data_IF_324555046401
#
_entry.id   IF_324555046401
#
_cell.length_a   1.000
_cell.length_b   1.000
_cell.length_c   1.000
_cell.angle_alpha   90.00
_cell.angle_beta   90.00
_cell.angle_gamma   90.00
#
_symmetry.space_group_name_H-M   'P 1'
#
loop_
_entity.id
_entity.type
_entity.pdbx_description
1 polymer ?
#
# COMPACT_ATOMS: atom_id res chain seq x y z
N UNK A 1 6.46 1.54 41.82
CA UNK A 1 6.95 2.78 41.85
C UNK A 1 7.48 2.63 39.88
N UNK A 2 6.63 3.80 39.47
CA UNK A 2 6.21 3.87 37.89
C UNK A 2 7.40 4.94 37.53
N UNK A 3 8.14 4.92 36.37
CA UNK A 3 8.73 5.97 36.47
C UNK A 3 8.65 6.47 34.49
N UNK A 4 7.95 7.63 34.49
CA UNK A 4 8.22 8.04 32.94
C UNK A 4 9.49 8.50 32.72
N UNK A 5 9.31 7.96 31.45
CA UNK A 5 10.23 8.71 30.84
C UNK A 5 9.68 9.40 29.51
N UNK A 6 9.93 11.03 29.96
CA UNK A 6 9.94 11.57 28.95
C UNK A 6 10.51 11.95 28.16
N UNK A 7 10.78 11.97 26.90
CA UNK A 7 11.14 12.18 25.43
C UNK A 7 11.07 13.10 24.91
N UNK A 8 12.07 14.32 25.26
CA UNK A 8 11.51 15.54 24.47
C UNK A 8 12.25 15.81 23.33
N UNK A 9 12.00 15.94 22.30
CA UNK A 9 12.05 15.80 20.80
C UNK A 9 12.60 17.04 20.52
N UNK A 10 14.29 18.00 20.32
CA UNK A 10 14.33 18.96 20.02
C UNK A 10 14.78 18.57 18.58
N UNK A 11 14.10 19.42 17.91
CA UNK A 11 14.21 19.44 16.61
C UNK A 11 15.03 21.18 16.30
N UNK A 12 16.77 20.51 15.91
CA UNK A 12 17.58 21.58 15.50
C UNK A 12 17.43 21.66 14.29
N UNK A 13 16.95 23.42 14.24
CA UNK A 13 17.02 24.39 13.05
C UNK A 13 18.44 25.22 12.78
N UNK A 14 19.44 23.95 11.60
CA UNK A 14 20.46 24.90 11.58
C UNK A 14 20.47 25.76 10.17
N UNK A 15 20.37 27.23 10.81
CA UNK A 15 19.98 28.18 10.06
C UNK A 15 21.74 28.06 9.82
N UNK A 16 22.17 28.42 8.36
CA UNK A 16 23.59 28.55 7.98
C UNK A 16 23.59 30.03 7.22
N UNK A 17 23.97 30.96 7.52
CA UNK A 17 24.27 32.09 7.37
C UNK A 17 25.78 32.35 6.71
N UNK A 18 25.52 32.92 5.39
CA UNK A 18 27.04 33.30 4.90
C UNK A 18 26.86 34.53 5.05
N UNK A 19 28.18 35.03 5.02
CA UNK A 19 28.06 36.97 4.68
C UNK A 19 28.59 37.72 3.59
N UNK A 20 28.20 38.11 3.25
CA UNK A 20 27.79 39.43 1.86
C UNK A 20 29.08 39.70 1.64
N UNK A 21 30.00 39.83 0.62
CA UNK A 21 30.80 40.56 0.35
C UNK A 21 30.29 41.23 -0.68
N UNK A 22 30.57 42.88 -0.59
CA UNK A 22 30.22 43.84 -1.65
C UNK A 22 30.83 43.71 -2.84
N UNK A 23 30.78 44.09 -3.90
CA UNK A 23 31.27 45.01 -4.92
C UNK A 23 30.43 45.18 -5.99
N UNK A 24 30.44 46.19 -6.22
CA UNK A 24 29.80 47.02 -7.22
C UNK A 24 30.37 47.07 -9.01
N UNK A 25 30.08 46.46 -9.90
CA UNK A 25 29.57 47.24 -11.01
C UNK A 25 28.15 46.84 -11.92
N UNK A 26 27.76 48.18 -12.46
CA UNK A 26 26.77 48.63 -13.18
C UNK A 26 27.13 47.83 -14.43
N UNK A 27 25.97 47.52 -15.01
CA UNK A 27 25.76 47.53 -16.44
C UNK A 27 24.41 47.04 -16.75
N UNK A 28 23.19 47.83 -16.89
CA UNK A 28 21.62 47.74 -17.60
C UNK A 28 22.08 47.05 -19.00
N UNK A 29 21.65 46.05 -19.30
CA UNK A 29 21.22 45.67 -20.66
C UNK A 29 19.70 44.60 -20.22
N UNK A 30 18.50 45.78 -20.79
CA UNK A 30 16.87 45.45 -21.07
C UNK A 30 16.85 43.40 -21.80
N UNK A 31 16.76 42.94 -20.77
CA UNK A 31 16.35 41.61 -21.04
C UNK A 31 14.45 41.61 -20.69
N UNK A 32 14.11 41.26 -21.69
CA UNK A 32 12.66 41.27 -21.94
C UNK A 32 11.76 40.25 -21.26
N UNK A 33 11.33 40.50 -20.44
CA UNK A 33 10.27 39.76 -19.06
C UNK A 33 10.09 38.35 -19.58
N UNK A 34 9.77 37.79 -20.80
CA UNK A 34 9.66 36.25 -21.21
C UNK A 34 10.40 35.02 -20.39
N UNK A 35 11.43 35.59 -20.08
CA UNK A 35 12.34 33.84 -19.74
C UNK A 35 12.09 33.86 -18.39
N UNK A 36 11.74 35.03 -17.68
CA UNK A 36 11.97 34.50 -15.97
C UNK A 36 11.13 34.05 -15.04
N UNK A 37 9.47 34.41 -16.32
CA UNK A 37 8.06 33.40 -15.45
C UNK A 37 8.03 32.10 -16.27
N UNK A 38 9.14 31.82 -17.33
CA UNK A 38 9.52 30.28 -17.56
C UNK A 38 10.11 29.65 -16.80
N UNK A 39 10.92 30.03 -16.36
CA UNK A 39 11.83 28.95 -15.00
C UNK A 39 11.27 29.41 -13.45
N UNK A 40 10.59 30.14 -13.20
CA UNK A 40 9.76 29.97 -11.73
C UNK A 40 9.13 29.33 -12.08
N UNK A 41 7.95 28.55 -13.01
CA UNK A 41 6.91 28.09 -13.51
C UNK A 41 7.69 26.95 -13.14
N UNK A 42 8.46 26.55 -13.81
CA UNK A 42 9.32 24.80 -14.24
C UNK A 42 9.53 24.35 -12.90
N UNK A 43 10.55 25.53 -12.02
CA UNK A 43 10.67 25.17 -10.73
C UNK A 43 9.53 24.74 -9.40
N UNK A 44 8.37 25.64 -9.97
CA UNK A 44 7.15 25.49 -8.72
C UNK A 44 6.51 24.00 -9.28
N UNK A 45 6.55 23.48 -10.30
CA UNK A 45 5.72 22.74 -10.62
C UNK A 45 6.62 21.07 -10.11
N UNK A 46 7.77 21.34 -10.68
CA UNK A 46 9.22 20.18 -10.22
C UNK A 46 8.95 20.11 -8.41
N UNK A 47 8.88 21.06 -7.74
CA UNK A 47 8.63 21.21 -6.50
C UNK A 47 7.25 20.61 -5.91
N UNK A 48 6.12 21.01 -6.72
CA UNK A 48 4.99 20.43 -6.24
C UNK A 48 4.90 18.43 -6.34
N UNK A 49 5.33 18.16 -7.88
CA UNK A 49 5.49 16.71 -8.04
C UNK A 49 6.55 16.14 -7.01
N UNK A 50 7.84 16.37 -6.38
CA UNK A 50 8.49 16.09 -5.51
C UNK A 50 7.58 16.11 -4.28
N UNK A 51 7.02 17.10 -3.78
CA UNK A 51 6.37 16.84 -2.58
C UNK A 51 4.99 15.77 -2.79
N UNK A 52 4.23 15.71 -3.55
CA UNK A 52 3.77 14.25 -4.04
C UNK A 52 3.81 13.27 -4.02
N UNK A 53 5.48 12.82 -4.57
CA UNK A 53 5.71 11.90 -4.79
C UNK A 53 6.20 11.41 -3.56
N UNK A 54 7.00 12.21 -2.79
CA UNK A 54 7.52 12.55 -0.80
C UNK A 54 5.98 11.68 0.05
N UNK A 55 5.18 12.42 -0.30
CA UNK A 55 3.29 12.51 0.54
C UNK A 55 3.12 10.84 -0.20
N UNK A 56 3.29 10.49 -1.05
CA UNK A 56 2.97 9.16 -1.51
C UNK A 56 3.70 7.97 -1.12
N UNK A 57 5.33 8.42 -1.24
CA UNK A 57 5.77 6.86 0.20
C UNK A 57 6.09 7.60 1.04
N UNK A 58 5.36 8.57 2.04
CA UNK A 58 5.41 8.27 3.16
C UNK A 58 4.00 7.62 3.55
N UNK A 59 3.01 7.63 2.53
CA UNK A 59 1.38 6.93 3.01
C UNK A 59 1.65 5.46 2.82
N UNK A 60 2.43 4.82 1.77
CA UNK A 60 2.64 3.54 2.10
C UNK A 60 3.89 3.07 2.61
N UNK A 61 4.31 3.51 3.00
CA UNK A 61 5.18 3.29 5.01
C UNK A 61 4.42 3.33 5.67
N UNK A 62 3.30 3.94 6.09
CA UNK A 62 2.55 4.09 7.05
C UNK A 62 1.82 3.31 6.89
N UNK A 63 0.69 2.76 5.86
CA UNK A 63 -0.13 1.98 5.26
C UNK A 63 0.70 0.26 5.25
N UNK A 64 1.73 0.17 5.32
CA UNK A 64 2.59 -0.73 5.50
C UNK A 64 2.79 -1.45 6.78
N UNK A 65 2.92 -0.45 7.86
CA UNK A 65 2.94 -0.45 9.32
C UNK A 65 1.67 -1.15 9.31
N UNK A 66 0.58 -0.65 8.93
CA UNK A 66 -0.72 -1.05 9.60
C UNK A 66 -1.33 -2.38 8.99
N UNK A 67 -0.99 -2.83 8.03
CA UNK A 67 -1.00 -4.13 7.43
C UNK A 67 -0.21 -4.90 7.79
N UNK A 68 1.12 -4.89 8.42
CA UNK A 68 1.99 -5.75 9.31
C UNK A 68 1.39 -5.83 10.61
N UNK A 69 1.39 -4.94 11.28
CA UNK A 69 0.49 -4.90 12.45
C UNK A 69 -0.73 -5.70 12.57
N UNK A 70 -1.38 -5.64 11.47
CA UNK A 70 -2.50 -6.15 11.33
C UNK A 70 -2.28 -8.19 11.28
N UNK A 71 -1.51 -8.37 10.17
CA UNK A 71 -0.79 -9.59 9.82
C UNK A 71 -0.13 -10.40 11.42
N UNK A 72 0.97 -9.51 12.32
CA UNK A 72 1.36 -9.77 13.27
C UNK A 72 0.29 -10.02 14.24
N UNK A 73 -0.59 -9.50 14.40
CA UNK A 73 -1.67 -9.75 15.79
C UNK A 73 -2.36 -10.96 15.01
N UNK A 74 -2.53 -11.33 13.80
CA UNK A 74 -2.98 -12.92 13.66
C UNK A 74 -2.56 -13.96 13.07
N UNK A 75 -0.89 -13.62 13.53
CA UNK A 75 0.11 -15.04 13.17
C UNK A 75 0.52 -15.11 14.36
N UNK A 76 1.47 -16.32 14.77
CA UNK A 76 1.96 -16.73 15.99
C UNK A 76 3.39 -16.89 15.73
N UNK A 77 3.55 -16.78 14.53
CA UNK A 77 5.08 -16.89 13.75
C UNK A 77 5.43 -15.55 13.52
N UNK A 78 6.90 -15.64 13.02
CA UNK A 78 8.01 -14.41 12.63
C UNK A 78 7.53 -14.69 11.16
N UNK A 79 7.05 -13.76 10.49
CA UNK A 79 6.66 -13.55 9.22
C UNK A 79 7.55 -12.75 8.32
N UNK A 80 7.83 -13.37 6.99
CA UNK A 80 9.02 -12.47 6.42
C UNK A 80 8.59 -10.97 6.36
N UNK A 81 9.55 -10.06 6.88
CA UNK A 81 9.58 -8.51 6.89
C UNK A 81 8.64 -7.69 5.60
N UNK A 82 9.07 -8.30 4.56
CA UNK A 82 8.98 -7.93 3.37
C UNK A 82 7.32 -7.92 2.91
N UNK A 83 6.68 -9.06 3.73
CA UNK A 83 5.32 -9.41 3.05
C UNK A 83 4.91 -8.40 2.98
N UNK A 84 4.54 -7.32 3.85
CA UNK A 84 3.51 -6.52 4.53
C UNK A 84 3.81 -5.36 2.92
N UNK A 85 4.94 -5.04 2.84
CA UNK A 85 5.42 -3.97 1.77
C UNK A 85 5.07 -4.51 0.12
N UNK A 86 5.10 -5.77 0.06
CA UNK A 86 4.66 -6.44 -1.28
C UNK A 86 3.20 -6.67 -1.44
N UNK A 87 2.39 -6.85 -0.21
CA UNK A 87 0.96 -7.02 -0.56
C UNK A 87 0.57 -5.11 -0.81
N UNK A 88 0.90 -4.28 0.15
CA UNK A 88 0.72 -3.32 -0.29
C UNK A 88 1.07 -2.74 -1.91
N UNK A 89 2.31 -2.85 -1.83
CA UNK A 89 2.79 -2.72 -3.68
C UNK A 89 1.77 -3.17 -4.48
N UNK A 90 1.51 -4.22 -4.71
CA UNK A 90 0.56 -5.15 -5.64
C UNK A 90 -0.87 -4.93 -5.66
N UNK A 91 -1.17 -4.30 -4.26
CA UNK A 91 -2.80 -3.99 -4.40
C UNK A 91 -2.99 -2.61 -4.70
N UNK A 92 -2.07 -1.93 -4.47
CA UNK A 92 -1.72 -0.38 -5.28
C UNK A 92 -1.98 -0.60 -6.45
N UNK A 93 -0.64 -1.32 -7.25
CA UNK A 93 -0.76 -1.04 -8.49
C UNK A 93 -1.57 -1.52 -8.90
N UNK A 94 -2.33 -2.20 -9.14
CA UNK A 94 -3.24 -3.35 -9.35
C UNK A 94 -5.00 -2.59 -8.99
N UNK A 95 -4.75 -2.03 -8.35
CA UNK A 95 -6.04 -1.40 -7.92
C UNK A 95 -7.29 -2.51 -6.97
N UNK A 96 -6.49 -3.07 -6.28
CA UNK A 96 -7.00 -4.23 -5.10
C UNK A 96 -7.01 -3.44 -4.08
N UNK A 97 -8.57 -4.36 -3.37
CA UNK A 97 -8.77 -3.40 -2.12
C UNK A 97 -7.87 -4.30 -1.01
N UNK A 98 -6.82 -3.62 -0.41
CA UNK A 98 -5.88 -4.22 0.48
C UNK A 98 -6.73 -4.98 1.63
N UNK A 99 -8.07 -4.59 2.04
CA UNK A 99 -8.82 -5.40 3.05
C UNK A 99 -9.23 -6.48 2.79
N UNK A 100 -9.77 -6.60 1.01
CA UNK A 100 -10.08 -7.55 0.81
C UNK A 100 -8.65 -9.04 0.05
N UNK A 101 -7.80 -8.83 0.23
CA UNK A 101 -6.86 -8.96 -0.19
C UNK A 101 -6.15 -9.92 1.17
N UNK A 102 -5.81 -9.17 2.34
CA UNK A 102 -5.97 -9.74 3.35
C UNK A 102 -7.31 -10.56 4.44
N UNK A 103 -8.10 -10.24 3.83
CA UNK A 103 -9.84 -11.16 4.00
C UNK A 103 -9.54 -12.58 3.89
N UNK A 104 -9.01 -12.41 2.38
CA UNK A 104 -8.82 -14.06 1.73
C UNK A 104 -7.07 -14.73 2.25
N UNK A 105 -5.91 -13.94 2.15
CA UNK A 105 -5.13 -14.87 2.88
C UNK A 105 -5.39 -14.63 4.01
N UNK A 106 -6.05 -14.59 5.36
CA UNK A 106 -6.37 -15.06 6.09
C UNK A 106 -7.45 -16.17 6.23
N UNK A 107 -8.13 -16.21 5.51
CA UNK A 107 -9.14 -17.45 5.49
C UNK A 107 -8.99 -18.54 4.75
N UNK A 108 -7.97 -18.15 3.94
CA UNK A 108 -7.73 -19.59 2.64
C UNK A 108 -6.16 -20.49 3.86
N UNK A 109 -5.91 -19.38 4.36
CA UNK A 109 -4.55 -20.15 5.13
C UNK A 109 -3.83 -19.59 6.33
N UNK A 110 -4.47 -18.24 7.07
CA UNK A 110 -3.88 -17.63 7.82
C UNK A 110 -2.57 -17.29 7.61
N UNK A 111 -2.31 -16.26 6.78
CA UNK A 111 -1.53 -15.78 5.57
C UNK A 111 -0.32 -16.69 5.40
N UNK A 112 -0.59 -18.18 5.12
CA UNK A 112 0.37 -18.99 4.59
C UNK A 112 0.95 -19.35 6.10
N UNK A 113 0.56 -20.10 7.04
CA UNK A 113 0.58 -20.26 8.32
C UNK A 113 0.43 -21.22 8.82
N UNK A 114 -0.88 -22.07 8.34
CA UNK A 114 -1.54 -23.21 8.71
C UNK A 114 -1.51 -23.88 7.15
N UNK A 115 -2.11 -25.30 7.56
CA UNK A 115 -2.42 -26.40 6.38
C UNK A 115 -1.14 -26.48 5.33
N UNK A 116 -1.89 -26.73 4.32
CA UNK A 116 -1.22 -26.91 3.14
C UNK A 116 -0.63 -25.50 2.62
N UNK A 117 -1.23 -23.97 2.70
CA UNK A 117 -0.49 -23.16 2.69
C UNK A 117 1.18 -22.92 3.58
N UNK A 118 0.86 -23.44 4.71
CA UNK A 118 2.57 -23.60 5.30
C UNK A 118 3.16 -24.14 4.40
N UNK A 119 3.15 -25.23 3.79
CA UNK A 119 4.23 -26.13 3.01
C UNK A 119 4.53 -25.89 2.08
N UNK A 120 3.93 -25.02 1.12
CA UNK A 120 4.05 -24.41 -0.02
C UNK A 120 3.77 -23.12 -0.37
N UNK A 121 4.16 -22.38 1.51
CA UNK A 121 4.02 -20.99 1.14
C UNK A 121 2.94 -19.79 0.05
N UNK A 122 1.84 -20.75 0.24
CA UNK A 122 0.93 -20.07 -0.63
C UNK A 122 0.12 -19.14 0.45
N UNK A 123 -0.23 -18.32 0.45
CA UNK A 123 -1.01 -17.28 1.26
C UNK A 123 -2.74 -16.99 1.06
N UNK A 124 -2.64 -18.02 -0.48
CA UNK A 124 -4.10 -17.66 -1.29
C UNK A 124 -5.20 -18.79 -1.61
N UNK A 125 -4.80 -19.90 -0.58
CA UNK A 125 -5.19 -21.25 -0.64
C UNK A 125 -4.47 -21.92 -2.35
N UNK A 126 -4.09 -20.82 -3.09
CA UNK A 126 -3.60 -21.54 -4.18
C UNK A 126 -2.60 -22.82 -4.46
N UNK A 127 -3.17 -23.70 -4.74
CA UNK A 127 -2.33 -25.39 -5.31
C UNK A 127 -1.61 -25.84 -5.38
N UNK A 128 -0.28 -23.90 -6.00
CA UNK A 128 0.62 -24.29 -6.09
C UNK A 128 1.82 -23.78 -5.07
N UNK A 129 3.23 -24.67 -5.04
CA UNK A 129 3.90 -24.33 -4.36
C UNK A 129 4.99 -23.16 -4.36
N UNK A 130 5.41 -22.16 -3.80
CA UNK A 130 6.27 -21.00 -4.16
C UNK A 130 7.29 -20.84 -3.55
N UNK A 131 8.32 -20.47 -3.79
CA UNK A 131 9.75 -19.87 -3.41
C UNK A 131 9.60 -19.32 -2.36
N UNK A 132 9.50 -18.10 -2.30
CA UNK A 132 8.58 -16.98 -0.97
C UNK A 132 7.17 -17.11 -1.25
N UNK A 133 6.65 -16.16 -0.07
CA UNK A 133 4.90 -15.87 0.00
C UNK A 133 4.39 -14.71 -0.73
N UNK A 134 5.49 -13.64 -0.86
CA UNK A 134 5.29 -12.72 -1.90
C UNK A 134 5.09 -13.18 -3.31
N UNK A 135 5.63 -14.36 -3.77
CA UNK A 135 5.32 -14.66 -5.25
C UNK A 135 3.88 -15.79 -5.42
N UNK A 136 3.43 -16.01 -4.14
CA UNK A 136 2.06 -16.16 -4.08
C UNK A 136 1.11 -14.89 -3.85
N UNK A 137 1.64 -14.00 -3.89
CA UNK A 137 0.60 -12.61 -3.42
C UNK A 137 1.06 -12.07 -5.13
N UNK A 138 1.64 -12.38 -5.85
CA UNK A 138 1.97 -11.78 -7.33
C UNK A 138 0.36 -12.67 -7.98
N UNK A 139 0.99 -13.77 -7.85
CA UNK A 139 0.41 -14.90 -8.60
C UNK A 139 -1.00 -14.98 -8.27
N UNK A 140 -1.65 -15.01 -7.18
CA UNK A 140 -3.09 -14.47 -6.84
C UNK A 140 -4.00 -13.04 -7.05
N UNK A 141 -2.57 -11.79 -6.86
CA UNK A 141 -3.05 -10.29 -7.81
C UNK A 141 -4.04 -10.54 -9.12
N UNK A 142 -2.70 -11.03 -9.72
CA UNK A 142 -2.96 -11.48 -11.52
C UNK A 142 -3.50 -12.27 -11.45
N UNK A 143 -4.22 -13.77 -10.85
CA UNK A 143 -5.50 -14.55 -10.73
C UNK A 143 -6.88 -13.81 -10.87
N UNK A 144 -6.93 -12.95 -10.02
CA UNK A 144 -7.88 -12.17 -9.51
C UNK A 144 -8.39 -11.03 -10.85
N UNK A 145 -7.55 -10.49 -11.32
CA UNK A 145 -7.06 -9.40 -12.41
C UNK A 145 -7.95 -10.20 -13.47
N UNK A 146 -6.94 -11.44 -14.22
CA UNK A 146 -7.96 -12.31 -14.96
C UNK A 146 -8.44 -12.96 -15.21
N UNK A 147 -8.81 -13.97 -14.59
CA UNK A 147 -10.11 -14.71 -13.94
C UNK A 147 -11.19 -14.29 -13.31
N UNK A 148 -11.49 -13.40 -12.81
CA UNK A 148 -12.56 -12.99 -11.87
C UNK A 148 -13.02 -11.82 -12.07
N UNK A 149 -11.67 -11.00 -12.27
CA UNK A 149 -12.64 -9.18 -12.26
C UNK A 149 -12.83 -8.87 -13.96
N UNK A 150 -11.95 -8.92 -14.36
CA UNK A 150 -12.44 -8.45 -15.92
C UNK A 150 -12.01 -7.11 -15.83
N UNK A 151 -12.94 -6.34 -17.00
CA UNK A 151 -12.93 -5.27 -17.28
C UNK A 151 -14.04 -3.90 -16.29
N UNK A 152 -14.99 -5.04 -15.72
CA UNK A 152 -16.41 -4.81 -15.45
C UNK A 152 -16.66 -5.00 -13.79
N UNK A 153 -15.88 -5.93 -13.32
CA UNK A 153 -15.95 -6.33 -11.85
C UNK A 153 -15.19 -5.83 -11.05
N UNK A 154 -15.54 -5.54 -9.53
CA UNK A 154 -14.99 -5.41 -8.71
C UNK A 154 -14.91 -6.26 -7.53
N UNK A 155 -13.90 -6.08 -6.65
CA UNK A 155 -13.74 -6.87 -5.32
C UNK A 155 -14.77 -6.94 -4.69
N UNK A 156 -15.63 -5.66 -4.61
CA UNK A 156 -16.88 -5.75 -4.32
C UNK A 156 -17.78 -6.73 -4.73
N UNK A 157 -17.65 -7.26 -6.06
CA UNK A 157 -18.79 -8.03 -6.58
C UNK A 157 -18.56 -9.63 -6.18
N UNK A 158 -17.10 -9.77 -6.00
CA UNK A 158 -16.35 -11.17 -5.26
C UNK A 158 -17.26 -11.63 -4.06
N UNK A 159 -17.19 -10.28 -3.48
CA UNK A 159 -17.39 -10.76 -1.56
C UNK A 159 -19.58 -11.34 -1.73
N UNK A 160 -20.01 -11.05 -2.60
CA UNK A 160 -21.21 -11.37 -2.44
C UNK A 160 -21.43 -13.00 -4.12
N UNK A 161 -20.60 -12.99 -4.19
CA UNK A 161 -20.74 -14.15 -5.40
C UNK A 161 -19.30 -14.10 -6.11
N UNK A 162 -18.57 -15.10 -5.27
CA UNK A 162 -17.24 -15.63 -5.71
C UNK A 162 -16.72 -16.62 -6.92
N UNK A 163 -17.01 -16.13 -8.26
CA UNK A 163 -17.24 -16.86 -9.27
C UNK A 163 -16.20 -16.39 -10.58
N UNK A 164 -15.28 -16.80 -11.07
CA UNK A 164 -14.45 -16.60 -12.39
C UNK A 164 -15.46 -16.39 -13.65
N UNK A 165 -14.63 -15.50 -14.47
CA UNK A 165 -15.66 -15.36 -15.91
C UNK A 165 -16.36 -16.11 -16.23
N UNK A 166 -15.83 -17.40 -16.43
CA UNK A 166 -16.70 -18.51 -17.19
C UNK A 166 -17.71 -18.95 -15.85
N UNK A 167 -17.78 -18.48 -14.95
CA UNK A 167 -19.17 -18.82 -13.69
C UNK A 167 -18.70 -19.83 -12.91
N UNK A 168 -17.68 -20.50 -12.56
CA UNK A 168 -17.09 -21.14 -12.14
C UNK A 168 -16.71 -20.80 -10.43
N UNK A 169 -16.92 -20.93 -9.39
CA UNK A 169 -17.25 -20.92 -8.18
C UNK A 169 -15.65 -20.98 -7.80
N UNK A 170 -15.46 -19.91 -7.35
CA UNK A 170 -13.86 -19.98 -6.12
C UNK A 170 -13.82 -21.28 -5.42
N UNK A 171 -14.59 -20.86 -4.44
CA UNK A 171 -14.96 -22.12 -3.22
C UNK A 171 -16.24 -22.67 -3.39
N UNK A 172 -16.34 -24.29 -3.20
CA UNK A 172 -16.97 -25.66 -2.90
C UNK A 172 -18.03 -25.20 -1.61
N UNK A 173 -17.18 -24.38 -0.50
CA UNK A 173 -18.07 -23.93 0.79
C UNK A 173 -18.80 -23.27 -0.31
N UNK A 174 -20.18 -23.67 0.38
CA UNK A 174 -21.66 -22.40 0.21
C UNK A 174 -21.56 -21.12 1.00
N UNK A 175 -20.98 -21.23 2.21
CA UNK A 175 -20.94 -20.32 2.93
C UNK A 175 -19.34 -19.22 3.18
N UNK A 176 -19.14 -19.53 1.94
CA UNK A 176 -17.36 -18.71 2.02
C UNK A 176 -17.19 -17.17 1.57
N UNK A 177 -18.23 -16.66 0.53
CA UNK A 177 -18.86 -15.78 0.22
C UNK A 177 -18.96 -14.84 1.69
N UNK A 178 -19.74 -15.44 2.89
CA UNK A 178 -20.07 -14.89 3.81
C UNK A 178 -18.91 -14.32 4.59
N UNK A 179 -17.84 -15.52 4.89
CA UNK A 179 -17.22 -16.14 5.99
C UNK A 179 -16.11 -14.90 4.93
N UNK A 180 -15.46 -14.86 4.01
CA UNK A 180 -15.26 -13.21 3.26
C UNK A 180 -15.42 -12.09 4.09
N UNK A 181 -16.36 -11.94 3.32
CA UNK A 181 -17.47 -10.59 3.44
C UNK A 181 -17.58 -9.95 5.37
N UNK A 182 -17.38 -10.86 6.15
CA UNK A 182 -17.25 -10.79 7.70
C UNK A 182 -15.88 -10.35 7.94
N UNK A 183 -15.02 -11.26 7.14
CA UNK A 183 -13.52 -10.85 7.58
C UNK A 183 -12.87 -9.42 6.89
N UNK A 184 -13.62 -9.33 6.19
CA UNK A 184 -13.23 -7.88 5.29
C UNK A 184 -13.67 -6.75 5.86
N UNK A 185 -15.17 -6.99 6.59
CA UNK A 185 -15.88 -5.64 7.43
C UNK A 185 -15.25 -5.26 8.79
N UNK A 186 -14.41 -6.93 9.27
CA UNK A 186 -13.72 -6.85 10.39
C UNK A 186 -12.26 -5.71 10.32
N UNK A 187 -11.94 -6.18 9.22
CA UNK A 187 -10.51 -5.51 8.84
C UNK A 187 -10.83 -3.96 9.11
N UNK A 188 -11.84 -3.83 7.78
CA UNK A 188 -12.55 -2.39 7.70
C UNK A 188 -12.39 -1.29 8.98
N UNK A 189 -13.30 -2.06 9.57
CA UNK A 189 -13.57 -1.71 10.97
C UNK A 189 -12.66 -1.43 11.83
N UNK A 190 -11.95 -2.68 12.39
CA UNK A 190 -10.79 -2.44 13.14
C UNK A 190 -9.33 -1.92 12.93
N UNK A 191 -8.78 -1.56 11.42
CA UNK A 191 -7.37 -0.76 11.09
C UNK A 191 -7.93 0.00 10.65
N UNK A 192 -7.01 1.09 10.30
CA UNK A 192 -6.89 1.98 9.16
C UNK A 192 -6.62 1.82 8.25
N UNK A 193 -6.01 0.75 7.66
CA UNK A 193 -5.66 0.46 5.94
C UNK A 193 -6.74 0.62 5.20
N UNK A 194 -7.82 0.45 5.52
CA UNK A 194 -9.06 1.13 4.40
C UNK A 194 -9.01 2.83 3.85
N UNK A 195 -8.93 2.93 5.08
CA UNK A 195 -8.79 4.54 4.65
C UNK A 195 -7.39 5.19 4.28
N UNK A 196 -5.72 4.68 4.93
CA UNK A 196 -5.07 4.70 4.44
C UNK A 196 -4.86 4.71 2.82
N UNK A 197 -4.80 2.95 2.23
CA UNK A 197 -5.52 2.75 1.12
C UNK A 197 -5.70 3.50 0.43
N UNK A 198 -7.04 4.59 0.85
CA UNK A 198 -7.90 5.94 -0.14
C UNK A 198 -7.23 6.84 0.20
N UNK A 199 -6.19 6.87 0.33
CA UNK A 199 -5.70 8.38 0.85
C UNK A 199 -4.16 8.44 -0.08
N UNK A 200 -3.56 7.02 -0.24
CA UNK A 200 -2.56 6.54 -1.32
C UNK A 200 -2.94 6.41 -2.58
N UNK A 201 -4.33 6.16 -2.87
CA UNK A 201 -5.23 6.09 -4.19
C UNK A 201 -4.83 7.74 -4.50
N UNK A 202 -5.55 8.78 -3.60
CA UNK A 202 -5.49 10.14 -3.94
C UNK A 202 -4.16 10.62 -4.76
N UNK A 203 -3.39 10.23 -3.59
CA UNK A 203 -1.99 10.55 -4.20
C UNK A 203 -1.79 10.11 -5.69
N UNK A 204 -1.99 9.07 -5.88
CA UNK A 204 -1.53 8.19 -7.33
C UNK A 204 -2.29 8.91 -8.65
N UNK A 205 -3.37 9.89 -8.11
CA UNK A 205 -4.16 10.63 -9.50
C UNK A 205 -3.94 11.40 -9.72
#
# INVERSE_FOLDING_TARGET
>A
MKKKILLTLMSLFLVVSTPFGAEEHAMAKHVTGTKVEHVEKVDSAQAVFMNKKIALENCKVVLTNEVEKYIRKKTTRKFDKDISSHIVKECLDNDIDICFALAQAQNETCFGTTGIGKSRKSMYGVYKTYKHRNHSTTAYIDLLKTKYLGKKKTVHHLMNNFVNLNGHRYSSNKNYERELKRTYECIKKKTKIFKLQNECNKLME
#
